data_IF_910351950608
#
_entry.id   IF_910351950608
#
_cell.length_a   1.000
_cell.length_b   1.000
_cell.length_c   1.000
_cell.angle_alpha   90.00
_cell.angle_beta   90.00
_cell.angle_gamma   90.00
#
_symmetry.space_group_name_H-M   'P 1'
#
loop_
_entity.id
_entity.type
_entity.pdbx_description
1 polymer ?
#
# COMPACT_ATOMS: atom_id res chain seq x y z
N UNK A 1 -17.10 -3.30 18.47
CA UNK A 1 -15.82 -4.46 18.09
C UNK A 1 -14.51 -3.31 18.83
N UNK A 2 -14.38 -3.04 19.76
CA UNK A 2 -12.59 -2.21 19.59
C UNK A 2 -11.44 -3.06 19.25
N UNK A 3 -10.89 -2.23 18.00
CA UNK A 3 -9.65 -2.36 17.72
C UNK A 3 -8.96 -2.36 19.62
N UNK A 4 -8.36 -3.60 19.07
CA UNK A 4 -7.51 -3.87 20.73
C UNK A 4 -5.89 -3.24 20.83
N UNK A 5 -5.24 -2.30 20.89
CA UNK A 5 -4.33 -1.65 20.98
C UNK A 5 -2.94 -2.50 20.40
N UNK A 6 -2.32 -2.07 18.85
CA UNK A 6 -1.53 -3.13 18.66
C UNK A 6 -0.30 -3.51 19.64
N UNK A 7 -0.01 -4.49 19.59
CA UNK A 7 1.05 -4.37 20.68
C UNK A 7 2.44 -3.95 20.41
N UNK A 8 3.58 -3.49 21.57
CA UNK A 8 4.70 -2.42 20.81
C UNK A 8 5.68 -3.13 19.53
N UNK A 9 5.94 -4.50 20.04
CA UNK A 9 6.49 -5.32 18.69
C UNK A 9 6.52 -5.01 17.69
N UNK A 10 5.00 -4.81 17.46
CA UNK A 10 4.24 -4.94 15.86
C UNK A 10 4.05 -3.49 15.28
N UNK A 11 4.87 -2.50 16.18
CA UNK A 11 4.89 -0.81 15.84
C UNK A 11 6.17 -0.49 14.43
N UNK A 12 5.76 -0.41 13.80
CA UNK A 12 6.93 0.38 12.45
C UNK A 12 7.36 1.62 12.85
N UNK A 13 8.89 2.45 12.11
CA UNK A 13 8.59 3.65 12.14
C UNK A 13 7.81 4.22 11.31
N UNK A 14 7.75 6.07 11.25
CA UNK A 14 7.09 6.29 10.04
C UNK A 14 7.65 6.22 8.99
N UNK A 15 7.64 6.34 7.58
CA UNK A 15 8.17 6.06 6.80
C UNK A 15 8.80 7.83 6.33
N UNK A 16 10.26 7.94 5.92
CA UNK A 16 11.09 8.69 6.11
C UNK A 16 12.52 8.34 5.35
N UNK A 17 13.17 9.15 4.18
CA UNK A 17 14.24 8.79 3.34
C UNK A 17 13.98 9.60 1.93
N UNK A 18 15.07 9.88 1.46
CA UNK A 18 15.04 10.45 -0.09
C UNK A 18 14.11 9.35 -0.99
N UNK A 19 15.11 8.22 -1.13
CA UNK A 19 13.98 6.75 -1.62
C UNK A 19 12.65 6.78 -2.05
N UNK A 20 12.14 6.62 -0.62
CA UNK A 20 10.80 6.54 -0.49
C UNK A 20 9.91 7.46 -0.43
N UNK A 21 10.33 9.15 -1.18
CA UNK A 21 9.69 10.25 -1.59
C UNK A 21 9.89 10.28 -2.59
N UNK A 22 11.05 9.76 -3.22
CA UNK A 22 11.32 9.89 -5.12
C UNK A 22 10.54 8.46 -5.64
N UNK A 23 9.95 7.14 -4.73
CA UNK A 23 9.19 6.41 -5.08
C UNK A 23 7.37 6.85 -5.16
N UNK A 24 7.08 7.99 -3.50
CA UNK A 24 5.82 8.58 -3.42
C UNK A 24 5.52 9.48 -4.94
N UNK A 25 7.17 10.03 -5.71
CA UNK A 25 6.73 10.64 -6.48
C UNK A 25 6.37 10.09 -7.92
N UNK A 26 7.36 8.90 -8.11
CA UNK A 26 7.41 7.71 -9.26
C UNK A 26 5.46 7.40 -9.44
N UNK A 27 5.00 7.24 -8.43
CA UNK A 27 3.75 6.39 -8.20
C UNK A 27 2.67 7.55 -8.36
N UNK A 28 2.88 8.45 -8.06
CA UNK A 28 2.27 9.62 -8.36
C UNK A 28 1.84 10.11 -10.15
N UNK A 29 2.83 10.27 -10.41
CA UNK A 29 3.02 10.75 -11.56
C UNK A 29 2.74 10.08 -13.13
N UNK A 30 3.04 9.13 -12.65
CA UNK A 30 2.68 7.69 -13.35
C UNK A 30 1.37 7.00 -13.07
N UNK A 31 0.53 7.37 -11.94
CA UNK A 31 -0.54 6.88 -12.05
C UNK A 31 -0.68 5.68 -11.62
N UNK A 32 0.19 5.00 -11.05
CA UNK A 32 0.37 3.53 -10.75
C UNK A 32 -0.11 3.10 -9.43
N UNK A 33 -0.84 2.07 -9.36
CA UNK A 33 -0.61 1.30 -8.15
C UNK A 33 0.13 0.24 -7.57
N UNK A 34 0.10 0.25 -6.34
CA UNK A 34 0.56 -0.97 -5.71
C UNK A 34 0.20 -1.88 -4.67
N UNK A 35 0.51 -2.86 -4.55
CA UNK A 35 0.09 -3.35 -3.20
C UNK A 35 0.37 -2.87 -2.05
N UNK A 36 1.68 -2.04 -1.95
CA UNK A 36 2.13 -1.40 -1.06
C UNK A 36 1.47 -0.25 -0.13
N UNK A 37 0.43 0.22 -1.14
CA UNK A 37 -0.18 1.47 -1.01
C UNK A 37 -2.23 0.97 -1.04
N UNK A 38 -2.46 0.29 -1.48
CA UNK A 38 -3.75 -0.33 -1.23
C UNK A 38 -4.07 -1.19 -0.52
N UNK A 39 -2.85 -2.02 -0.11
CA UNK A 39 -3.36 -3.52 1.26
C UNK A 39 -2.69 -2.85 2.63
N UNK A 40 -2.24 -1.23 2.50
CA UNK A 40 -1.99 -0.83 3.64
C UNK A 40 -0.97 -1.41 4.67
N UNK A 41 0.45 -1.72 3.57
CA UNK A 41 1.19 -2.57 3.73
C UNK A 41 2.50 -1.73 4.94
N UNK A 42 2.38 -1.85 6.44
CA UNK A 42 3.28 -1.57 7.51
C UNK A 42 4.61 -1.29 6.68
N UNK A 43 5.06 -2.31 6.02
CA UNK A 43 6.68 -2.35 5.17
C UNK A 43 6.66 -1.10 3.85
N UNK A 44 5.72 -0.30 3.36
CA UNK A 44 6.09 0.38 2.73
C UNK A 44 7.40 1.28 2.88
N UNK A 45 7.38 1.98 3.77
CA UNK A 45 8.57 2.82 4.10
C UNK A 45 10.14 1.74 3.74
N UNK A 46 10.06 0.84 4.49
CA UNK A 46 11.58 0.10 4.04
C UNK A 46 11.79 -0.34 2.65
N UNK A 47 10.47 -1.10 2.25
CA UNK A 47 10.48 -1.45 0.86
C UNK A 47 11.02 -0.27 0.15
N UNK A 48 9.97 1.19 0.08
CA UNK A 48 9.89 1.88 -0.68
C UNK A 48 12.03 2.25 -0.62
N UNK A 49 12.07 2.52 0.83
CA UNK A 49 13.50 3.53 0.69
C UNK A 49 14.35 2.36 -0.18
N UNK A 50 14.40 1.15 -0.28
CA UNK A 50 15.36 -0.22 -0.66
C UNK A 50 15.13 -0.25 -2.49
N UNK A 51 14.41 0.74 -3.09
CA UNK A 51 13.86 1.31 -4.05
C UNK A 51 13.14 -0.27 -4.74
N UNK A 52 12.05 -1.18 -3.55
CA UNK A 52 11.27 -2.21 -4.29
C UNK A 52 9.91 -1.86 -4.09
N UNK A 53 9.32 -2.43 -4.60
CA UNK A 53 7.66 -1.94 -5.08
C UNK A 53 7.18 -3.29 -5.79
N UNK A 54 5.72 -3.56 -5.02
CA UNK A 54 4.74 -4.61 -5.89
C UNK A 54 3.59 -4.14 -6.32
N UNK A 55 3.71 -4.13 -7.76
CA UNK A 55 2.82 -3.47 -8.66
C UNK A 55 1.73 -4.06 -8.25
N UNK A 56 0.30 -2.86 -8.89
CA UNK A 56 -0.93 -4.29 -8.71
C UNK A 56 -1.58 -3.40 -9.79
N UNK A 57 -1.62 -4.13 -10.97
CA UNK A 57 -1.70 -3.87 -12.35
C UNK A 57 -3.36 -3.90 -13.34
N UNK A 58 -4.59 -4.19 -12.29
CA UNK A 58 -5.42 -3.97 -12.76
C UNK A 58 -6.79 -2.82 -12.28
N UNK A 59 -5.87 -1.92 -12.26
CA UNK A 59 -6.47 -1.00 -10.94
C UNK A 59 -6.48 -1.09 -9.73
N UNK A 60 -6.68 0.06 -8.81
CA UNK A 60 -7.45 -0.27 -7.19
C UNK A 60 -8.27 -0.82 -6.91
N UNK A 61 -9.02 -1.74 -7.40
CA UNK A 61 -10.40 -2.32 -7.21
C UNK A 61 -10.38 -3.86 -7.34
N UNK A 62 -10.97 -4.69 -6.69
CA UNK A 62 -10.73 -5.93 -6.45
C UNK A 62 -12.26 -6.36 -6.58
N UNK A 63 -12.72 -7.27 -7.76
CA UNK A 63 -14.40 -7.86 -7.70
C UNK A 63 -14.42 -8.60 -6.82
N UNK A 64 -13.49 -9.12 -5.84
CA UNK A 64 -13.85 -9.94 -4.79
C UNK A 64 -13.57 -9.54 -3.11
N UNK A 65 -14.15 -9.88 -2.38
CA UNK A 65 -13.71 -9.50 -1.20
C UNK A 65 -13.37 -10.60 0.01
N UNK A 66 -12.09 -10.75 -0.21
CA UNK A 66 -11.48 -11.16 1.02
C UNK A 66 -11.42 -10.76 2.42
N UNK A 67 -11.81 -11.34 3.26
CA UNK A 67 -11.91 -10.46 4.73
C UNK A 67 -10.99 -9.91 5.08
N UNK A 68 -9.89 -10.78 4.64
CA UNK A 68 -8.57 -10.22 4.92
C UNK A 68 -7.46 -9.00 4.34
N UNK A 69 -8.34 -8.91 3.55
CA UNK A 69 -7.88 -7.97 2.08
C UNK A 69 -8.15 -6.47 2.11
N UNK A 70 -7.54 -5.27 2.43
CA UNK A 70 -7.51 -4.22 2.64
C UNK A 70 -7.78 -3.66 1.23
N UNK A 71 -7.26 -4.10 0.16
CA UNK A 71 -7.97 -3.55 -1.36
C UNK A 71 -9.52 -2.88 -1.26
N UNK A 72 -9.45 -2.00 -1.82
CA UNK A 72 -10.92 -1.67 -1.96
C UNK A 72 -11.57 -2.71 -3.09
N UNK A 73 -13.13 -2.81 -2.74
CA UNK A 73 -13.86 -3.87 -3.28
C UNK A 73 -15.00 -3.43 -4.14
N UNK A 74 -15.30 -3.94 -5.14
CA UNK A 74 -15.77 -2.98 -6.09
C UNK A 74 -16.33 -3.63 -7.51
N UNK A 75 -16.83 -2.97 -8.37
CA UNK A 75 -16.73 -2.80 -9.69
C UNK A 75 -16.05 -2.05 -10.14
N UNK A 76 -14.80 -1.96 -10.99
CA UNK A 76 -13.48 -0.98 -11.59
C UNK A 76 -14.29 -0.60 -12.59
N UNK A 77 -13.53 1.06 -12.61
CA UNK A 77 -14.31 2.22 -12.74
C UNK A 77 -13.74 2.37 -14.35
N UNK A 78 -12.38 2.41 -14.36
CA UNK A 78 -11.12 2.54 -15.07
C UNK A 78 -10.74 1.12 -15.75
N UNK A 79 -10.64 0.95 -17.36
CA UNK A 79 -9.25 0.17 -17.97
C UNK A 79 -8.57 1.10 -18.78
#
# INVERSE_FOLDING_TARGET
>A
MGVERRPEWLKVRLPAGPNFRELVGVMRTQALHTVCEEARCPNIGDCWERRTATFLILGNVCTRHCAYCAIAHGLPTEL
#
